data_IF_707152157011
#
_entry.id   IF_707152157011
#
_cell.length_a   1.000
_cell.length_b   1.000
_cell.length_c   1.000
_cell.angle_alpha   90.00
_cell.angle_beta   90.00
_cell.angle_gamma   90.00
#
_symmetry.space_group_name_H-M   'P 1'
#
loop_
_entity.id
_entity.type
_entity.pdbx_description
1 polymer ?
#
# COMPACT_ATOMS: atom_id res chain seq x y z
N UNK A 1 -0.80 -1.49 7.06
CA UNK A 1 -1.77 -0.59 7.27
C UNK A 1 -2.18 -0.16 5.61
N UNK A 2 -3.39 0.51 5.54
CA UNK A 2 -4.04 0.58 4.42
C UNK A 2 -4.95 2.26 4.16
N UNK A 3 -3.79 3.00 3.37
CA UNK A 3 -4.51 4.60 2.99
C UNK A 3 -5.25 4.96 1.88
N UNK A 4 -6.17 4.85 1.64
CA UNK A 4 -7.21 5.15 0.42
C UNK A 4 -7.72 6.98 0.51
N UNK A 5 -6.70 7.39 0.37
CA UNK A 5 -6.89 8.99 0.83
C UNK A 5 -5.29 9.79 0.70
N UNK A 6 -5.39 10.71 0.40
CA UNK A 6 -3.85 12.05 0.60
C UNK A 6 -3.47 11.78 1.63
N UNK A 7 -2.01 11.50 1.56
CA UNK A 7 -0.54 11.71 2.95
C UNK A 7 -0.59 12.99 3.36
N UNK A 8 0.05 13.27 4.40
CA UNK A 8 0.88 14.72 4.48
C UNK A 8 2.72 14.30 4.55
N UNK A 9 3.07 15.31 4.20
CA UNK A 9 4.31 15.51 4.51
C UNK A 9 5.32 14.70 5.20
N UNK A 10 6.71 13.92 5.02
CA UNK A 10 7.44 12.86 5.77
C UNK A 10 6.89 11.87 6.35
N UNK A 11 5.87 10.94 4.91
CA UNK A 11 5.57 9.92 5.25
C UNK A 11 6.51 8.75 6.03
N UNK A 12 6.24 8.47 6.63
CA UNK A 12 7.06 7.16 6.76
C UNK A 12 8.52 7.39 7.80
N UNK A 13 8.14 8.70 8.06
CA UNK A 13 9.01 9.18 9.19
C UNK A 13 8.46 8.12 10.16
N UNK A 14 9.80 7.78 11.24
CA UNK A 14 9.52 7.02 12.29
C UNK A 14 9.20 5.80 11.62
N UNK A 15 8.97 4.74 10.70
CA UNK A 15 8.42 3.56 10.49
C UNK A 15 9.80 2.72 10.90
N UNK A 16 9.91 1.55 12.55
CA UNK A 16 10.81 0.90 12.46
C UNK A 16 10.28 -0.46 11.73
N UNK A 17 9.00 -0.83 11.04
CA UNK A 17 8.21 -1.95 11.07
C UNK A 17 7.27 -2.08 10.43
N UNK A 18 6.58 -3.58 9.85
CA UNK A 18 5.37 -3.56 8.76
C UNK A 18 5.05 -2.96 7.67
N UNK A 19 4.52 -2.99 6.98
CA UNK A 19 4.15 -2.07 5.90
C UNK A 19 2.91 -1.35 5.48
N UNK A 20 2.91 -0.44 4.80
CA UNK A 20 2.04 0.50 4.28
C UNK A 20 1.00 0.38 2.95
N UNK A 21 0.25 -0.03 2.40
CA UNK A 21 0.16 0.89 1.14
C UNK A 21 -1.00 2.13 1.22
N UNK A 22 -0.31 2.74 -0.10
CA UNK A 22 -0.81 4.57 -0.31
C UNK A 22 -0.99 4.36 -1.25
N UNK A 23 -2.52 4.83 -1.71
CA UNK A 23 -3.33 5.16 -3.06
C UNK A 23 -2.92 6.67 -3.23
N UNK A 24 -2.23 7.18 -4.62
CA UNK A 24 -1.65 8.74 -4.72
C UNK A 24 -2.33 8.34 -5.76
N UNK A 25 -3.47 9.32 -6.02
CA UNK A 25 -4.44 9.65 -7.31
C UNK A 25 -3.81 10.99 -7.17
N UNK A 26 -3.40 11.75 -7.05
CA UNK A 26 -2.58 12.89 -6.98
C UNK A 26 -1.06 13.03 -7.84
N UNK A 27 -0.73 11.68 -8.02
CA UNK A 27 0.91 11.41 -8.12
C UNK A 27 2.09 12.45 -7.32
N UNK A 28 1.50 12.41 -6.18
CA UNK A 28 2.42 13.66 -4.92
C UNK A 28 3.34 12.87 -4.23
N UNK A 29 2.98 11.13 -4.08
CA UNK A 29 3.45 10.62 -3.04
C UNK A 29 5.30 10.73 -2.67
N UNK A 30 5.95 10.88 -4.15
CA UNK A 30 6.99 11.20 -4.21
C UNK A 30 8.12 12.22 -3.14
N UNK A 31 6.98 13.40 -3.45
CA UNK A 31 7.56 14.42 -2.62
C UNK A 31 6.82 14.55 -1.40
N UNK A 32 6.11 13.26 -1.25
CA UNK A 32 5.72 13.17 0.41
C UNK A 32 6.04 12.07 1.61
N UNK A 33 6.78 11.35 1.03
CA UNK A 33 7.75 10.38 1.22
C UNK A 33 9.07 10.77 2.10
N UNK A 34 9.71 10.26 3.42
CA UNK A 34 10.72 10.39 3.63
C UNK A 34 11.41 9.08 3.30
N UNK A 35 12.11 9.91 1.89
CA UNK A 35 13.12 9.22 1.27
C UNK A 35 14.36 8.39 2.48
N UNK A 36 14.90 8.93 3.45
CA UNK A 36 16.03 8.50 4.02
C UNK A 36 15.14 6.79 4.83
N UNK A 37 14.57 6.96 5.59
CA UNK A 37 13.69 5.50 6.34
C UNK A 37 12.94 4.60 5.81
N UNK A 38 12.32 4.78 4.17
CA UNK A 38 11.48 4.28 3.94
C UNK A 38 11.89 3.76 2.02
N UNK A 39 11.86 2.94 1.67
CA UNK A 39 11.57 2.13 0.41
C UNK A 39 10.12 2.29 -0.03
N UNK A 40 9.82 2.80 -1.37
CA UNK A 40 8.38 2.91 -1.72
C UNK A 40 8.31 1.94 -3.38
N UNK A 41 7.55 0.92 -3.36
CA UNK A 41 7.70 -0.16 -4.54
C UNK A 41 5.82 0.15 -5.30
N UNK A 42 6.26 0.01 -6.67
CA UNK A 42 4.71 -0.17 -7.53
C UNK A 42 4.65 -1.49 -7.19
N UNK A 43 3.13 -1.99 -7.50
CA UNK A 43 2.87 -3.31 -6.93
C UNK A 43 2.07 -4.17 -7.92
N UNK A 44 2.28 -3.70 -9.13
CA UNK A 44 1.88 -4.42 -10.64
C UNK A 44 2.96 -5.14 -11.41
N UNK A 45 3.99 -5.19 -10.76
CA UNK A 45 5.10 -6.57 -11.40
C UNK A 45 4.54 -7.79 -10.93
N UNK A 46 4.84 -8.45 -11.71
CA UNK A 46 4.95 -10.12 -11.25
C UNK A 46 5.51 -10.46 -9.43
N UNK A 47 6.60 -10.28 -9.48
CA UNK A 47 7.41 -10.56 -8.70
C UNK A 47 6.69 -9.59 -7.28
N UNK A 48 5.85 -9.17 -7.19
CA UNK A 48 4.38 -8.16 -6.69
C UNK A 48 3.34 -8.87 -5.85
N UNK A 49 3.07 -10.02 -7.21
CA UNK A 49 1.66 -10.43 -6.66
C UNK A 49 1.53 -10.70 -5.39
N UNK A 50 2.76 -11.27 -4.31
CA UNK A 50 2.18 -11.53 -3.21
C UNK A 50 1.16 -10.60 -2.22
N UNK A 51 2.15 -9.37 -2.33
CA UNK A 51 1.91 -8.06 -1.79
C UNK A 51 0.42 -7.48 -2.50
N UNK A 52 0.27 -7.40 -3.87
CA UNK A 52 -1.13 -7.53 -4.32
C UNK A 52 -2.23 -8.57 -3.94
N UNK A 53 -1.85 -9.53 -3.84
CA UNK A 53 -3.18 -10.77 -3.10
C UNK A 53 -3.45 -9.93 -1.43
N UNK A 54 -2.36 -9.86 -1.03
CA UNK A 54 -2.21 -9.12 0.34
C UNK A 54 -3.58 -8.11 0.45
N UNK A 55 -3.26 -6.61 -0.25
CA UNK A 55 -3.48 -5.73 -0.15
C UNK A 55 -5.05 -5.95 -0.74
N UNK A 56 -5.37 -6.92 -1.68
CA UNK A 56 -6.74 -7.09 -1.90
C UNK A 56 -7.77 -7.68 -0.87
N UNK A 57 -6.61 -8.53 -0.53
CA UNK A 57 -7.51 -9.04 1.11
C UNK A 57 -8.07 -7.75 2.34
N UNK A 58 -7.08 -7.45 2.18
CA UNK A 58 -7.09 -5.94 3.09
C UNK A 58 -8.33 -5.06 3.08
N UNK A 59 -8.97 -4.59 1.64
CA UNK A 59 -9.92 -4.39 0.48
C UNK A 59 -10.80 -5.49 0.94
N UNK A 60 -10.98 -6.44 0.55
CA UNK A 60 -12.31 -7.13 0.62
C UNK A 60 -12.77 -7.28 1.88
N UNK A 61 -11.57 -7.91 3.46
CA UNK A 61 -11.84 -7.66 4.55
C UNK A 61 -12.76 -6.19 4.86
N UNK A 62 -12.26 -5.10 4.20
CA UNK A 62 -12.38 -3.58 5.05
C UNK A 62 -14.19 -3.28 4.77
N UNK A 63 -14.40 -4.22 3.41
CA UNK A 63 -15.67 -4.17 2.78
C UNK A 63 -16.54 -5.22 3.68
N UNK A 64 -16.13 -6.31 3.57
CA UNK A 64 -16.95 -7.54 4.35
C UNK A 64 -17.22 -6.68 6.18
N UNK A 65 -16.34 -5.94 6.57
CA UNK A 65 -16.51 -5.42 7.85
C UNK A 65 -17.22 -4.46 8.29
N UNK A 66 -17.01 -3.29 7.06
CA UNK A 66 -17.74 -1.98 6.71
C UNK A 66 -18.87 -1.63 5.68
N UNK A 67 -19.42 -1.98 5.01
CA UNK A 67 -20.07 -2.11 3.87
C UNK A 67 -19.46 -0.85 3.18
N UNK A 68 -18.47 -0.70 3.05
CA UNK A 68 -17.75 0.49 2.31
C UNK A 68 -18.26 0.57 0.39
N UNK A 69 -19.24 1.09 0.13
CA UNK A 69 -19.29 0.76 -1.43
C UNK A 69 -18.13 1.37 -1.94
N UNK A 70 -17.27 2.79 -1.60
CA UNK A 70 -16.26 3.01 -1.94
C UNK A 70 -15.12 2.28 -2.56
N UNK A 71 -14.56 0.92 -1.11
CA UNK A 71 -13.83 0.40 -1.09
C UNK A 71 -14.13 -0.78 -1.97
N UNK A 72 -15.20 -1.29 -2.71
CA UNK A 72 -16.39 -2.29 -3.25
C UNK A 72 -15.82 -1.86 -4.96
N UNK A 73 -16.03 -0.24 -4.89
CA UNK A 73 -15.75 0.19 -6.06
C UNK A 73 -14.12 -0.14 -6.88
N UNK A 74 -13.09 -0.19 -5.75
CA UNK A 74 -11.93 -0.57 -5.66
C UNK A 74 -11.68 -1.75 -6.60
N UNK A 75 -12.47 -2.54 -5.88
CA UNK A 75 -12.13 -4.14 -6.37
C UNK A 75 -12.72 -4.50 -7.82
N UNK A 76 -13.85 -3.30 -7.83
CA UNK A 76 -14.18 -3.72 -9.71
C UNK A 76 -13.59 -2.92 -10.62
N UNK A 77 -12.45 -1.75 -10.25
CA UNK A 77 -11.72 -1.05 -11.15
C UNK A 77 -10.33 -2.01 -10.98
N UNK A 78 -9.82 -2.70 -10.47
CA UNK A 78 -8.84 -2.96 -9.96
C UNK A 78 -7.31 -2.55 -10.47
N UNK A 79 -7.33 -2.88 -11.94
CA UNK A 79 -6.63 -2.89 -12.85
C UNK A 79 -5.97 -0.60 -12.34
N UNK A 80 -7.18 -0.26 -12.81
CA UNK A 80 -6.70 1.11 -12.64
C UNK A 80 -6.10 1.27 -11.14
N UNK A 81 -6.84 1.00 -10.25
CA UNK A 81 -6.40 1.66 -8.78
C UNK A 81 -5.44 0.99 -8.38
N UNK A 82 -4.81 -0.23 -8.83
CA UNK A 82 -3.40 -0.88 -8.74
C UNK A 82 -2.48 0.08 -8.85
N UNK A 83 -2.68 0.79 -10.06
CA UNK A 83 -1.60 1.43 -10.55
C UNK A 83 -1.15 2.96 -9.49
N UNK A 84 -2.03 3.50 -9.04
CA UNK A 84 -2.27 4.19 -7.96
C UNK A 84 -1.88 3.82 -6.59
N UNK A 85 -1.61 2.81 -6.46
CA UNK A 85 -0.73 2.29 -5.03
C UNK A 85 0.29 2.18 -4.99
N UNK A 86 1.45 2.91 -3.51
CA UNK A 86 2.58 2.24 -3.62
C UNK A 86 2.71 1.44 -2.43
N UNK A 87 3.40 0.15 -2.17
CA UNK A 87 4.18 -0.32 -1.33
C UNK A 87 5.33 0.37 -0.60
N UNK A 88 4.96 0.80 0.72
CA UNK A 88 5.77 1.37 1.48
C UNK A 88 6.33 0.68 2.81
N UNK A 89 7.61 0.31 2.49
CA UNK A 89 8.31 -0.37 4.13
C UNK A 89 9.58 0.47 3.98
N UNK A 90 9.87 -0.01 5.57
CA UNK A 90 10.99 0.24 6.81
C UNK A 90 12.57 -0.26 5.43
N UNK A 91 13.37 0.61 5.37
CA UNK A 91 14.86 0.29 4.21
C UNK A 91 15.28 -0.73 5.17
N UNK A 92 14.84 -1.13 6.27
CA UNK A 92 16.05 -1.86 7.32
C UNK A 92 15.40 -3.15 7.14
N UNK A 93 14.23 -3.22 6.43
CA UNK A 93 13.52 -4.26 6.51
C UNK A 93 13.51 -5.34 5.07
N UNK A 94 13.09 -6.65 4.85
CA UNK A 94 13.66 -7.36 3.58
C UNK A 94 12.19 -7.96 2.78
N UNK A 95 11.66 -7.20 1.88
CA UNK A 95 10.23 -7.70 1.38
C UNK A 95 9.84 -8.97 1.94
N UNK A 96 10.52 -10.46 1.29
CA UNK A 96 10.28 -11.76 1.47
C UNK A 96 9.60 -11.78 3.32
N UNK A 97 10.35 -10.95 3.86
CA UNK A 97 10.14 -11.35 5.41
C UNK A 97 8.99 -10.80 5.53
N UNK A 98 8.88 -9.35 5.08
CA UNK A 98 7.46 -8.16 5.42
C UNK A 98 6.48 -8.97 5.12
N UNK A 99 6.13 -10.09 3.79
CA UNK A 99 5.23 -10.21 3.41
C UNK A 99 4.99 -11.71 4.35
N UNK A 100 5.78 -12.97 4.24
CA UNK A 100 5.59 -13.75 5.43
C UNK A 100 4.77 -13.30 6.74
N UNK A 101 5.11 -12.32 7.21
CA UNK A 101 5.08 -11.58 8.32
C UNK A 101 3.62 -11.01 8.14
N UNK A 102 3.06 -11.05 7.18
CA UNK A 102 1.75 -9.96 6.84
C UNK A 102 0.60 -10.91 6.91
N UNK A 103 0.89 -11.94 5.90
CA UNK A 103 0.11 -13.36 5.15
C UNK A 103 -0.79 -13.95 6.38
#
# INVERSE_FOLDING_TARGET
DLILGPVGVNFGAGMTGGLAFVRDQARQFPDQVNGELVNYHGIETESMRGYEALLRRHIEAHVAATGSDYAAGLLKDWTHFIRDVWLVVPKAAKLDVLLEEAS
#
